data_IF_949616345990
#
_entry.id   IF_949616345990
#
_cell.length_a   1.000
_cell.length_b   1.000
_cell.length_c   1.000
_cell.angle_alpha   90.00
_cell.angle_beta   90.00
_cell.angle_gamma   90.00
#
_symmetry.space_group_name_H-M   'P 1'
#
loop_
_entity.id
_entity.type
_entity.pdbx_description
1 polymer ?
#
# COMPACT_ATOMS: atom_id res chain seq x y z
N UNK A 1 111.04 -34.86 38.09
CA UNK A 1 110.57 -35.31 39.23
C UNK A 1 110.19 -34.69 39.78
N UNK A 2 109.04 -34.69 40.70
CA UNK A 2 108.14 -34.04 41.82
C UNK A 2 108.28 -32.26 41.75
N UNK A 3 107.04 -31.78 42.03
CA UNK A 3 105.62 -31.97 42.76
C UNK A 3 105.03 -30.30 42.47
N UNK A 4 103.89 -30.53 42.65
CA UNK A 4 102.70 -30.22 43.62
C UNK A 4 101.47 -30.15 43.33
N UNK A 5 100.57 -31.03 43.94
CA UNK A 5 99.17 -30.51 45.16
C UNK A 5 98.52 -29.94 44.78
N UNK A 6 96.58 -29.89 43.87
CA UNK A 6 96.08 -30.24 45.48
C UNK A 6 94.49 -30.97 45.04
N UNK A 7 94.25 -32.01 45.81
CA UNK A 7 92.85 -32.18 46.23
C UNK A 7 91.90 -31.34 46.70
N UNK A 8 90.59 -31.40 46.31
CA UNK A 8 89.23 -31.59 47.29
C UNK A 8 88.29 -31.11 47.00
N UNK A 9 86.85 -30.96 46.88
CA UNK A 9 85.56 -30.27 46.83
C UNK A 9 84.98 -30.86 45.23
N UNK A 10 84.21 -31.35 44.79
CA UNK A 10 82.84 -32.16 45.79
C UNK A 10 81.40 -31.62 45.18
N UNK A 11 80.94 -31.17 44.27
CA UNK A 11 79.36 -31.15 44.32
C UNK A 11 78.65 -29.99 43.58
N UNK A 12 78.25 -30.94 42.53
CA UNK A 12 76.92 -29.69 42.30
C UNK A 12 77.19 -30.10 40.42
N UNK A 13 76.24 -31.06 40.20
CA UNK A 13 75.46 -31.70 38.54
C UNK A 13 74.71 -30.35 38.53
N UNK A 14 74.96 -29.93 36.88
CA UNK A 14 74.28 -29.09 36.41
C UNK A 14 73.05 -29.82 35.55
N UNK A 15 71.81 -30.29 36.61
CA UNK A 15 70.80 -30.76 36.31
C UNK A 15 69.77 -29.80 36.33
N UNK A 16 69.44 -29.51 34.48
CA UNK A 16 68.25 -28.14 34.34
C UNK A 16 67.61 -28.90 34.74
N UNK A 17 66.46 -28.06 36.02
CA UNK A 17 65.15 -28.95 35.92
C UNK A 17 64.68 -28.03 34.87
N UNK A 18 63.67 -29.15 34.33
CA UNK A 18 62.66 -28.94 33.18
C UNK A 18 61.46 -27.79 33.86
N UNK A 19 61.52 -26.17 33.82
CA UNK A 19 60.28 -25.23 33.88
C UNK A 19 59.15 -26.13 33.13
N UNK A 20 58.27 -26.52 33.66
CA UNK A 20 57.04 -26.51 33.36
C UNK A 20 56.45 -24.87 33.23
N UNK A 21 56.40 -25.10 32.09
CA UNK A 21 55.04 -23.43 31.64
C UNK A 21 53.78 -24.27 32.15
N UNK A 22 53.57 -23.64 33.30
CA UNK A 22 51.93 -23.94 33.24
C UNK A 22 51.26 -23.18 32.19
N UNK A 23 50.60 -24.52 31.44
CA UNK A 23 49.72 -23.99 30.36
C UNK A 23 48.98 -23.26 30.64
N UNK A 24 48.69 -21.82 29.69
CA UNK A 24 47.92 -20.55 30.08
C UNK A 24 46.67 -21.37 30.16
N UNK A 25 46.16 -20.81 31.21
CA UNK A 25 44.76 -21.48 31.48
C UNK A 25 43.88 -20.85 30.53
N UNK A 26 43.32 -22.34 29.74
CA UNK A 26 42.69 -22.02 28.42
C UNK A 26 41.93 -20.73 28.64
N UNK A 27 41.81 -19.75 27.47
CA UNK A 27 40.72 -18.66 27.45
C UNK A 27 39.35 -19.24 27.12
N UNK A 28 38.73 -18.57 28.54
CA UNK A 28 37.03 -18.89 29.05
C UNK A 28 36.73 -19.70 27.42
N UNK A 29 36.15 -20.71 27.00
CA UNK A 29 36.27 -20.71 25.61
C UNK A 29 34.68 -20.12 25.92
N UNK A 30 34.26 -19.30 24.59
CA UNK A 30 33.34 -18.45 24.22
C UNK A 30 32.14 -19.11 24.56
N UNK A 31 31.30 -18.90 25.02
CA UNK A 31 29.78 -19.22 24.95
C UNK A 31 29.24 -19.83 23.78
N UNK A 32 28.69 -21.11 23.70
CA UNK A 32 28.01 -21.43 22.08
C UNK A 32 26.72 -21.18 22.27
N UNK A 33 26.17 -20.53 21.75
CA UNK A 33 24.58 -20.04 21.27
C UNK A 33 24.25 -21.80 20.25
N UNK A 34 22.97 -21.40 20.37
CA UNK A 34 22.28 -22.41 19.85
C UNK A 34 20.85 -21.56 19.85
N UNK A 35 20.40 -21.64 18.70
CA UNK A 35 19.20 -20.78 18.44
C UNK A 35 17.78 -21.86 18.88
N UNK A 36 16.92 -21.29 19.98
CA UNK A 36 15.72 -21.69 20.27
C UNK A 36 15.30 -21.95 19.32
N UNK A 37 14.48 -23.73 19.79
CA UNK A 37 13.60 -24.13 19.03
C UNK A 37 11.86 -23.93 19.11
N UNK A 38 11.67 -22.88 17.49
CA UNK A 38 11.16 -22.36 17.70
C UNK A 38 9.97 -22.96 16.86
N UNK A 39 8.35 -23.26 16.77
CA UNK A 39 7.14 -23.59 15.69
C UNK A 39 7.57 -22.56 14.34
N UNK A 40 7.66 -23.06 13.23
CA UNK A 40 7.61 -22.18 12.21
C UNK A 40 6.42 -21.92 12.42
N UNK A 41 6.68 -19.95 11.96
CA UNK A 41 5.01 -19.33 11.96
C UNK A 41 4.03 -19.98 10.85
N UNK A 42 3.08 -20.44 10.64
CA UNK A 42 1.96 -20.76 9.46
C UNK A 42 2.44 -19.67 8.22
N UNK A 43 2.64 -20.15 7.48
CA UNK A 43 2.64 -19.28 6.04
C UNK A 43 1.35 -19.28 5.77
N UNK A 44 1.05 -17.68 5.11
CA UNK A 44 -0.32 -17.79 4.25
C UNK A 44 0.00 -18.77 2.99
N UNK A 45 -0.85 -19.12 2.71
CA UNK A 45 -0.66 -20.22 1.24
C UNK A 45 -0.22 -19.71 -0.09
N UNK A 46 1.32 -20.51 -0.05
CA UNK A 46 0.90 -19.94 -1.53
C UNK A 46 1.03 -18.95 -2.66
N UNK A 47 -0.15 -18.96 -2.93
CA UNK A 47 -0.75 -18.63 -3.80
C UNK A 47 -1.57 -17.55 -3.48
N UNK A 48 -1.57 -16.83 -2.26
CA UNK A 48 -1.40 -15.31 -1.64
C UNK A 48 -0.22 -14.66 -2.53
N UNK A 49 0.85 -14.87 -1.91
CA UNK A 49 2.15 -14.24 -1.95
C UNK A 49 2.63 -14.24 -4.13
N UNK A 50 2.32 -14.27 -4.59
CA UNK A 50 2.10 -13.85 -5.78
C UNK A 50 2.81 -12.57 -5.86
N UNK A 51 3.18 -11.93 -7.03
CA UNK A 51 3.74 -10.34 -7.42
C UNK A 51 2.93 -9.28 -7.15
N UNK A 52 1.10 -10.08 -7.41
CA UNK A 52 -0.09 -9.35 -7.01
C UNK A 52 -0.32 -9.38 -5.53
N UNK A 53 0.48 -9.37 -4.78
CA UNK A 53 0.24 -9.39 -3.11
C UNK A 53 0.91 -8.47 -2.37
N UNK A 54 1.82 -7.61 -2.91
CA UNK A 54 2.37 -6.42 -2.12
C UNK A 54 0.81 -5.37 -1.98
N UNK A 55 0.97 -5.23 -0.87
CA UNK A 55 -0.04 -4.63 -0.06
C UNK A 55 -0.26 -2.94 -0.77
N UNK A 56 -1.65 -2.73 -1.50
CA UNK A 56 -1.74 -1.92 -1.94
C UNK A 56 -1.83 -0.73 -1.45
N UNK A 57 -1.40 0.34 -1.10
CA UNK A 57 -1.73 1.80 -0.29
C UNK A 57 -3.06 2.32 -0.55
N UNK A 58 -3.52 2.38 -1.81
CA UNK A 58 -4.88 2.56 -2.04
C UNK A 58 -5.59 1.49 -3.11
N UNK A 59 -6.70 1.99 -3.96
CA UNK A 59 -7.54 1.77 -4.74
C UNK A 59 -8.13 2.81 -5.57
N UNK A 60 -8.15 2.72 -6.87
CA UNK A 60 -8.63 3.63 -7.73
C UNK A 60 -9.79 2.53 -9.00
N UNK A 61 -11.31 3.13 -9.03
CA UNK A 61 -11.93 2.21 -10.18
C UNK A 61 -12.23 4.12 -10.82
N UNK A 62 -12.44 3.10 -12.02
CA UNK A 62 -13.00 4.04 -13.04
C UNK A 62 -14.68 4.30 -13.18
N UNK A 63 -15.49 5.25 -13.41
CA UNK A 63 -16.75 5.42 -13.04
C UNK A 63 -17.00 4.84 -14.46
N UNK A 64 -18.26 4.04 -14.34
CA UNK A 64 -18.06 3.31 -15.69
C UNK A 64 -19.38 4.13 -16.42
N UNK A 65 -19.20 4.41 -17.26
CA UNK A 65 -19.64 4.76 -18.59
C UNK A 65 -20.10 4.06 -19.68
N UNK A 66 -21.18 3.90 -20.09
CA UNK A 66 -21.36 2.52 -20.96
C UNK A 66 -21.77 3.03 -22.74
N UNK A 67 -21.43 2.56 -23.46
CA UNK A 67 -21.11 3.25 -25.50
C UNK A 67 -23.24 3.04 -25.52
N UNK A 68 -23.45 4.13 -25.42
CA UNK A 68 -24.96 4.00 -25.92
C UNK A 68 -25.14 4.66 -27.46
N UNK A 69 -23.88 4.17 -28.02
CA UNK A 69 -24.27 3.93 -29.69
C UNK A 69 -25.05 3.39 -30.43
N UNK A 70 -26.36 3.97 -31.07
CA UNK A 70 -26.98 2.80 -31.61
C UNK A 70 -26.26 1.97 -32.35
N UNK A 71 -25.04 1.96 -33.26
CA UNK A 71 -24.34 0.77 -33.93
C UNK A 71 -23.52 -0.18 -32.94
N UNK A 72 -23.50 0.36 -32.16
CA UNK A 72 -22.18 -0.88 -31.21
C UNK A 72 -22.92 -0.42 -29.35
N UNK A 73 -23.47 -0.69 -29.15
CA UNK A 73 -24.48 -0.71 -28.32
C UNK A 73 -24.06 -1.12 -27.04
N UNK A 74 -23.24 -0.59 -25.97
CA UNK A 74 -23.55 -1.93 -25.15
C UNK A 74 -24.27 -1.14 -23.59
N UNK A 75 -25.11 -2.91 -23.38
CA UNK A 75 -26.51 -2.57 -22.45
C UNK A 75 -25.77 -2.41 -21.33
N UNK A 76 -24.72 -2.96 -20.56
CA UNK A 76 -24.32 -3.05 -19.42
C UNK A 76 -23.11 -2.88 -19.31
N UNK A 77 -22.53 -1.93 -18.77
CA UNK A 77 -21.41 -1.54 -17.50
C UNK A 77 -20.91 -1.85 -16.75
N UNK A 78 -20.89 -3.58 -16.62
CA UNK A 78 -20.39 -3.87 -15.16
C UNK A 78 -19.41 -3.20 -14.42
N UNK A 79 -19.42 -3.43 -13.22
CA UNK A 79 -18.15 -3.16 -12.19
C UNK A 79 -17.21 -5.01 -12.11
N UNK A 80 -16.68 -4.63 -11.86
CA UNK A 80 -15.83 -6.33 -11.43
C UNK A 80 -14.52 -6.08 -10.72
N UNK A 81 -14.22 -6.97 -10.11
CA UNK A 81 -13.22 -6.83 -9.22
C UNK A 81 -11.59 -6.55 -10.08
N UNK A 82 -11.51 -6.65 -11.39
CA UNK A 82 -10.83 -6.29 -12.35
C UNK A 82 -10.11 -4.64 -12.75
N UNK A 83 -11.64 -3.76 -12.43
CA UNK A 83 -11.75 -2.34 -12.81
C UNK A 83 -10.75 -1.66 -11.78
N UNK A 84 -10.31 -2.10 -10.64
CA UNK A 84 -9.63 -1.88 -9.68
C UNK A 84 -8.13 -1.92 -10.15
N UNK A 85 -7.59 -0.53 -9.60
CA UNK A 85 -6.00 -0.02 -9.99
C UNK A 85 -5.94 0.27 -9.09
N UNK A 86 -4.91 -0.68 -8.08
CA UNK A 86 -3.58 -0.75 -7.19
C UNK A 86 -3.17 0.88 -7.12
N UNK A 87 -3.16 1.80 -6.08
CA UNK A 87 -2.14 2.95 -5.97
C UNK A 87 -0.60 2.20 -5.12
N UNK A 88 0.32 3.10 -5.60
CA UNK A 88 1.61 2.60 -4.99
C UNK A 88 1.50 3.79 -3.82
N UNK A 89 3.12 3.07 -3.02
CA UNK A 89 2.99 4.14 -2.09
C UNK A 89 3.25 5.67 -2.36
N UNK A 90 3.35 6.85 -1.23
CA UNK A 90 3.69 8.00 -1.35
C UNK A 90 2.37 8.55 -0.84
N UNK A 91 2.11 10.19 -0.94
CA UNK A 91 1.22 10.85 -0.52
C UNK A 91 -0.17 10.49 -0.90
N UNK A 92 -0.74 10.38 -0.14
CA UNK A 92 -2.77 10.05 -0.64
C UNK A 92 -2.94 11.02 -1.36
N UNK A 93 -2.73 12.04 -1.50
CA UNK A 93 -3.49 12.94 -2.19
C UNK A 93 -2.38 13.17 -4.03
N UNK A 94 -1.56 12.23 -3.94
CA UNK A 94 -0.98 11.85 -5.68
C UNK A 94 -0.57 10.75 -6.08
N UNK A 95 -1.62 10.48 -7.07
CA UNK A 95 -1.30 8.98 -7.85
C UNK A 95 -2.04 9.57 -9.26
N UNK A 96 -1.44 8.73 -10.30
CA UNK A 96 -1.29 8.55 -11.86
C UNK A 96 -2.62 8.88 -12.15
N UNK A 97 -3.80 8.05 -11.50
CA UNK A 97 -5.28 8.47 -12.19
C UNK A 97 -5.88 9.72 -11.80
N UNK A 98 -5.54 10.68 -10.75
CA UNK A 98 -5.37 11.87 -10.89
C UNK A 98 -4.83 12.53 -11.53
N UNK A 99 -3.80 12.99 -11.43
CA UNK A 99 -2.64 13.57 -12.94
C UNK A 99 -3.61 13.67 -14.21
N UNK A 100 -4.00 11.97 -14.75
CA UNK A 100 -5.06 11.48 -15.60
C UNK A 100 -5.66 12.84 -15.90
N UNK A 101 -6.95 12.52 -14.67
CA UNK A 101 -7.92 13.61 -14.74
C UNK A 101 -7.77 15.46 -14.84
N UNK A 102 -6.47 15.52 -14.02
CA UNK A 102 -6.32 17.06 -13.80
C UNK A 102 -5.70 17.44 -15.08
N UNK A 103 -4.88 17.05 -16.04
CA UNK A 103 -4.52 17.19 -17.36
C UNK A 103 -5.65 17.02 -18.50
N UNK A 104 -6.82 16.60 -18.50
CA UNK A 104 -7.64 16.79 -19.38
C UNK A 104 -7.79 18.23 -19.37
N UNK A 105 -8.61 18.52 -20.65
CA UNK A 105 -8.79 19.66 -21.33
C UNK A 105 -10.35 20.03 -21.02
N UNK A 106 -11.23 18.85 -21.79
CA UNK A 106 -12.15 18.75 -21.40
C UNK A 106 -13.06 18.75 -20.05
N UNK A 107 -14.49 19.14 -19.94
CA UNK A 107 -15.22 19.21 -18.95
C UNK A 107 -14.91 19.88 -17.76
N UNK A 108 -15.74 20.16 -16.22
CA UNK A 108 -15.00 20.64 -15.34
C UNK A 108 -14.78 19.51 -14.55
N UNK A 109 -13.74 20.07 -13.55
CA UNK A 109 -13.15 19.63 -12.69
C UNK A 109 -13.44 19.31 -11.75
N UNK A 110 -14.04 18.07 -10.63
CA UNK A 110 -14.76 17.78 -9.65
C UNK A 110 -13.97 16.95 -8.86
N UNK A 111 -13.44 17.41 -7.64
CA UNK A 111 -13.11 16.17 -6.43
C UNK A 111 -13.90 16.59 -5.80
N UNK A 112 -13.86 15.57 -4.49
CA UNK A 112 -14.02 15.54 -3.64
C UNK A 112 -13.14 16.31 -2.63
N UNK A 113 -13.76 17.04 -1.35
CA UNK A 113 -13.27 17.77 -0.89
C UNK A 113 -11.86 17.57 0.11
N UNK A 114 -10.87 18.36 -0.22
CA UNK A 114 -9.77 18.66 0.35
C UNK A 114 -9.49 19.00 1.97
N UNK A 115 -8.85 17.85 2.30
CA UNK A 115 -8.50 18.23 4.36
C UNK A 115 -8.45 19.89 4.22
N UNK A 116 -9.25 19.98 5.82
CA UNK A 116 -9.45 21.35 5.43
C UNK A 116 -10.63 21.92 5.11
N UNK A 117 -11.20 21.64 3.30
CA UNK A 117 -12.27 22.41 2.75
C UNK A 117 -13.21 22.80 3.14
N UNK A 118 -14.13 23.57 2.91
CA UNK A 118 -15.44 23.45 3.88
C UNK A 118 -16.17 23.22 2.07
N UNK A 119 -17.09 22.53 2.25
CA UNK A 119 -17.78 21.75 1.17
C UNK A 119 -19.40 20.62 2.10
N UNK A 120 -19.94 20.48 0.75
CA UNK A 120 -20.53 18.57 0.80
C UNK A 120 -20.38 17.98 1.11
N UNK A 121 -20.52 17.20 1.78
CA UNK A 121 -19.92 15.47 2.64
C UNK A 121 -19.05 15.77 3.49
N UNK A 122 -18.82 15.97 4.10
CA UNK A 122 -17.73 15.96 5.73
C UNK A 122 -18.47 15.82 7.04
N UNK A 123 -17.62 15.33 8.07
CA UNK A 123 -18.45 15.63 9.39
C UNK A 123 -17.59 16.82 10.20
N UNK A 124 -18.19 17.24 10.38
CA UNK A 124 -17.55 18.86 11.11
C UNK A 124 -16.80 17.90 12.83
N UNK A 125 -15.46 18.72 12.84
CA UNK A 125 -14.58 18.34 13.55
C UNK A 125 -13.64 16.99 13.38
N UNK A 126 -13.85 16.67 12.28
CA UNK A 126 -13.30 15.43 11.68
C UNK A 126 -12.97 15.89 10.36
N UNK A 127 -12.18 16.82 9.65
CA UNK A 127 -11.96 16.99 8.21
C UNK A 127 -10.39 17.06 8.00
N UNK A 128 -9.39 16.89 9.03
CA UNK A 128 -8.08 17.15 8.59
C UNK A 128 -7.25 15.80 8.50
N UNK A 129 -7.83 15.29 7.62
CA UNK A 129 -6.72 13.58 7.38
C UNK A 129 -5.57 13.96 6.63
N UNK A 130 -5.08 13.57 7.51
CA UNK A 130 -2.95 14.05 6.99
C UNK A 130 -2.82 12.54 6.98
N UNK A 131 -3.09 11.30 7.11
CA UNK A 131 -2.66 9.79 6.28
C UNK A 131 -3.39 9.26 5.31
N UNK A 132 -4.24 10.05 4.90
CA UNK A 132 -5.66 9.47 4.40
C UNK A 132 -6.50 10.24 3.35
N UNK A 133 -6.65 9.79 1.87
CA UNK A 133 -7.41 10.51 1.15
C UNK A 133 -8.51 9.53 0.47
N UNK A 134 -9.79 9.85 0.37
CA UNK A 134 -10.71 9.03 -0.19
C UNK A 134 -11.60 10.17 -0.97
N UNK A 135 -12.96 9.50 -1.78
CA UNK A 135 -13.65 9.93 -2.76
C UNK A 135 -13.70 9.52 -4.18
N UNK A 136 -13.81 11.05 -5.33
CA UNK A 136 -13.75 10.91 -6.24
C UNK A 136 -13.10 11.92 -6.86
N UNK A 137 -12.63 12.05 -8.33
CA UNK A 137 -11.61 13.17 -9.07
C UNK A 137 -12.72 12.81 -10.37
N UNK A 138 -13.15 13.37 -10.97
CA UNK A 138 -13.45 13.48 -12.11
C UNK A 138 -13.90 14.84 -13.21
N UNK A 139 -14.04 14.73 -14.10
CA UNK A 139 -14.22 15.71 -15.25
C UNK A 139 -15.72 16.16 -15.67
N UNK A 140 -16.34 16.54 -15.24
CA UNK A 140 -17.90 16.81 -15.57
C UNK A 140 -17.97 17.15 -16.66
N UNK A 141 -18.81 16.84 -17.63
CA UNK A 141 -19.09 17.12 -19.15
C UNK A 141 -18.13 16.81 -20.26
N UNK A 142 -16.97 15.64 -19.80
CA UNK A 142 -16.30 15.25 -20.87
C UNK A 142 -16.43 13.99 -21.38
N UNK A 143 -17.70 14.55 -22.34
CA UNK A 143 -18.12 13.56 -23.09
C UNK A 143 -17.41 13.03 -24.18
N UNK A 144 -17.34 11.73 -24.74
CA UNK A 144 -16.72 11.11 -25.77
C UNK A 144 -17.75 10.31 -26.77
N UNK A 145 -17.74 11.42 -27.20
CA UNK A 145 -18.82 11.51 -28.54
C UNK A 145 -18.05 11.26 -30.38
N UNK A 146 -17.96 10.02 -30.59
CA UNK A 146 -17.21 9.76 -32.13
C UNK A 146 -17.94 9.01 -32.66
N UNK A 147 -19.10 9.43 -33.30
CA UNK A 147 -19.64 8.64 -34.35
C UNK A 147 -19.73 7.86 -35.81
N UNK A 148 -18.69 8.15 -36.22
CA UNK A 148 -17.76 7.71 -36.84
C UNK A 148 -17.11 6.37 -36.73
N UNK A 149 -16.56 6.31 -35.45
CA UNK A 149 -16.13 5.22 -34.63
C UNK A 149 -16.83 4.26 -34.02
N UNK A 150 -18.07 4.48 -34.08
CA UNK A 150 -19.30 4.34 -33.38
C UNK A 150 -19.41 4.36 -31.53
N UNK A 151 -18.88 5.34 -31.18
CA UNK A 151 -18.41 5.55 -29.62
C UNK A 151 -19.25 6.91 -29.27
N UNK A 152 -20.19 6.27 -27.94
CA UNK A 152 -21.02 7.54 -27.40
C UNK A 152 -20.51 7.57 -26.10
N UNK A 153 -20.17 7.98 -25.12
CA UNK A 153 -19.90 8.19 -23.67
C UNK A 153 -19.98 9.19 -22.99
N UNK A 154 -21.31 9.50 -22.39
CA UNK A 154 -21.40 10.41 -21.99
C UNK A 154 -21.47 10.52 -20.21
N UNK A 155 -21.50 11.48 -19.34
CA UNK A 155 -21.11 11.70 -17.77
C UNK A 155 -20.08 11.67 -17.38
N UNK A 156 -19.73 11.81 -16.21
CA UNK A 156 -18.60 11.78 -15.62
C UNK A 156 -17.36 11.17 -15.92
N UNK A 157 -16.53 11.45 -16.54
CA UNK A 157 -14.95 11.11 -16.69
C UNK A 157 -14.14 11.11 -15.64
N UNK A 158 -13.70 10.16 -14.93
CA UNK A 158 -13.04 9.80 -13.85
C UNK A 158 -13.01 8.19 -12.84
N UNK A 159 -12.27 8.54 -11.93
CA UNK A 159 -12.12 7.66 -10.72
C UNK A 159 -13.10 8.13 -9.25
N UNK A 160 -13.46 6.88 -8.88
CA UNK A 160 -13.65 6.72 -7.23
C UNK A 160 -12.34 6.13 -6.69
N UNK A 161 -12.11 6.29 -5.78
CA UNK A 161 -10.61 6.13 -5.02
C UNK A 161 -10.44 6.17 -3.35
N UNK A 162 -9.82 5.67 -2.74
CA UNK A 162 -8.77 6.03 -1.20
C UNK A 162 -7.93 5.38 -1.33
N UNK A 163 -6.49 6.50 -0.99
CA UNK A 163 -5.12 6.35 -0.71
C UNK A 163 -4.59 6.62 0.57
N UNK A 164 -4.32 5.56 1.22
CA UNK A 164 -3.51 5.77 2.84
C UNK A 164 -2.19 5.87 2.37
N UNK A 165 -1.64 6.52 3.73
CA UNK A 165 0.31 6.49 3.50
C UNK A 165 0.83 5.88 4.92
N UNK A 166 1.72 5.69 5.47
CA UNK A 166 2.45 5.22 6.54
C UNK A 166 1.54 4.46 7.21
N UNK A 167 1.41 3.01 6.62
CA UNK A 167 0.33 1.76 7.30
C UNK A 167 0.97 1.87 8.39
N UNK A 168 -0.33 1.77 9.33
CA UNK A 168 -0.09 1.96 11.03
C UNK A 168 0.76 0.46 11.38
N UNK A 169 2.04 0.89 11.85
CA UNK A 169 2.48 -0.27 13.02
C UNK A 169 2.42 -0.29 14.18
N UNK A 170 1.40 0.79 14.73
CA UNK A 170 0.78 0.27 15.80
C UNK A 170 -0.21 0.31 16.18
N UNK A 171 -1.21 -0.02 16.90
CA UNK A 171 -2.67 -0.05 17.14
C UNK A 171 -3.24 0.31 18.60
N UNK A 172 -4.36 0.99 18.27
CA UNK A 172 -4.78 1.52 20.02
C UNK A 172 -5.22 -0.28 20.59
N UNK A 173 -4.85 0.33 22.23
CA UNK A 173 -5.62 -1.03 22.56
C UNK A 173 -6.58 -0.42 23.70
N UNK A 174 -8.09 -1.07 23.63
CA UNK A 174 -9.28 -0.31 23.87
C UNK A 174 -9.98 -0.08 22.53
N UNK A 175 -11.24 0.72 23.16
CA UNK A 175 -12.57 1.25 22.18
C UNK A 175 -11.53 2.30 21.54
N UNK A 176 -11.82 2.31 20.08
CA UNK A 176 -11.53 3.45 19.44
C UNK A 176 -13.01 3.74 18.58
N UNK A 177 -13.26 5.09 18.29
CA UNK A 177 -14.26 5.80 17.16
C UNK A 177 -13.96 6.37 16.22
N UNK A 178 -13.59 5.57 15.01
CA UNK A 178 -13.23 6.69 13.93
C UNK A 178 -14.64 7.23 13.28
N UNK A 179 -14.83 8.51 12.66
CA UNK A 179 -16.18 9.28 11.56
C UNK A 179 -15.03 9.29 10.28
N UNK A 180 -15.96 9.61 9.20
CA UNK A 180 -15.15 10.45 8.56
C UNK A 180 -16.40 10.34 7.03
N UNK A 181 -15.91 10.15 5.93
CA UNK A 181 -16.58 10.36 5.12
C UNK A 181 -17.17 8.60 4.26
N UNK A 182 -18.17 8.14 3.06
CA UNK A 182 -17.90 7.40 2.18
C UNK A 182 -18.74 7.57 0.90
N UNK A 183 -17.68 7.49 -0.20
CA UNK A 183 -18.46 7.51 -0.72
C UNK A 183 -18.71 6.30 -2.51
N UNK A 184 -19.50 6.23 -3.27
CA UNK A 184 -19.58 5.27 -4.04
C UNK A 184 -20.23 5.68 -5.60
N UNK A 185 -19.84 4.82 -6.55
CA UNK A 185 -20.27 4.76 -7.66
C UNK A 185 -21.31 3.42 -8.05
N UNK A 186 -22.00 3.35 -8.40
CA UNK A 186 -23.32 2.30 -9.90
C UNK A 186 -22.62 1.73 -10.80
N UNK A 187 -22.53 0.55 -11.34
CA UNK A 187 -22.42 0.42 -12.50
C UNK A 187 -23.58 1.14 -13.43
N UNK A 188 -23.48 1.36 -15.33
CA UNK A 188 -23.96 1.71 -16.17
C UNK A 188 -25.15 0.52 -16.69
N UNK A 189 -26.56 0.99 -16.86
CA UNK A 189 -26.75 -0.17 -17.31
C UNK A 189 -28.56 0.39 -17.91
N UNK A 190 -28.70 -0.22 -18.94
CA UNK A 190 -29.91 0.35 -20.10
C UNK A 190 -31.00 0.53 -19.21
N UNK A 191 -31.81 2.02 -19.11
CA UNK A 191 -33.05 2.24 -18.61
C UNK A 191 -32.84 1.94 -17.17
N UNK A 192 -31.49 1.49 -16.81
CA UNK A 192 -31.55 1.34 -15.37
C UNK A 192 -31.79 3.00 -14.45
N UNK A 193 -32.69 3.17 -13.51
CA UNK A 193 -33.15 4.90 -13.28
C UNK A 193 -33.04 4.64 -11.29
N UNK A 194 -32.75 5.64 -10.77
CA UNK A 194 -32.44 5.89 -9.40
C UNK A 194 -33.44 7.16 -8.70
N UNK A 195 -35.01 6.78 -9.04
CA UNK A 195 -35.30 8.30 -8.96
C UNK A 195 -35.13 9.53 -7.32
N UNK A 196 -34.08 8.72 -6.49
CA UNK A 196 -33.78 9.55 -5.16
C UNK A 196 -32.29 10.08 -5.78
N UNK A 197 -31.44 9.52 -6.62
CA UNK A 197 -30.15 9.89 -6.69
C UNK A 197 -29.71 10.72 -8.20
N UNK A 198 -30.41 10.92 -8.79
CA UNK A 198 -30.74 12.68 -9.37
C UNK A 198 -30.97 12.27 -11.33
N UNK A 199 -30.83 12.85 -11.97
CA UNK A 199 -31.32 12.64 -13.53
C UNK A 199 -31.34 10.86 -13.95
N UNK A 200 -32.08 10.95 -14.93
CA UNK A 200 -32.72 9.95 -15.69
C UNK A 200 -31.55 9.13 -16.21
N UNK A 201 -30.53 9.65 -16.44
CA UNK A 201 -29.42 9.49 -17.02
C UNK A 201 -28.33 8.53 -16.04
N UNK A 202 -28.11 8.71 -15.21
CA UNK A 202 -27.52 8.24 -14.13
C UNK A 202 -27.74 7.17 -13.73
N UNK A 203 -27.12 6.09 -13.40
CA UNK A 203 -27.08 4.24 -13.87
C UNK A 203 -27.95 3.91 -14.71
N UNK A 204 -28.24 4.87 -15.90
CA UNK A 204 -28.46 4.35 -17.45
C UNK A 204 -27.46 4.63 -18.24
N UNK A 205 -26.98 5.44 -18.35
CA UNK A 205 -25.34 5.75 -19.53
C UNK A 205 -24.20 5.91 -18.30
N UNK A 206 -24.21 6.46 -17.38
CA UNK A 206 -23.00 6.31 -16.53
C UNK A 206 -23.31 6.10 -15.39
N UNK A 207 -22.37 5.37 -14.09
CA UNK A 207 -22.98 4.84 -12.94
C UNK A 207 -23.04 6.73 -12.08
N UNK A 208 -24.34 5.96 -11.65
CA UNK A 208 -24.67 6.64 -10.34
C UNK A 208 -23.68 7.17 -9.03
N UNK A 209 -22.93 8.40 -9.16
CA UNK A 209 -22.10 8.56 -8.06
C UNK A 209 -22.51 9.48 -7.13
N UNK A 210 -22.22 9.45 -5.47
CA UNK A 210 -21.99 9.89 -4.26
C UNK A 210 -21.87 11.92 -4.32
N UNK A 211 -21.44 12.17 -5.58
CA UNK A 211 -21.04 13.52 -5.53
C UNK A 211 -22.33 14.76 -6.11
#
# INVERSE_FOLDING_TARGET
VFLLSACLGGGGSFDLDSVETKQHNPQSEAPKYQDEQTEKPAKPDEAQAAENERPAYGFAAKIPRRNWHPKNKEIHKALSEADWVKLGAGEPGEFPQKDEISNMTGGTLNESLQPGEDGKSRVEGYTDFQYVRSGYIYRNGANKIDFKNNIALSGADGYLFYKGSNPSQALPMGKSIYKGTWDYVTDAKEKQKFSQLGNSQAGDRYGALSA
#
